data_IF_137205175341
#
_entry.id   IF_137205175341
#
_cell.length_a   1.000
_cell.length_b   1.000
_cell.length_c   1.000
_cell.angle_alpha   90.00
_cell.angle_beta   90.00
_cell.angle_gamma   90.00
#
_symmetry.space_group_name_H-M   'P 1'
#
loop_
_entity.id
_entity.type
_entity.pdbx_description
1 polymer ?
#
# COMPACT_ATOMS: atom_id res chain seq x y z
N UNK A 1 26.57 45.28 45.81
CA UNK A 1 27.40 43.88 45.41
C UNK A 1 25.47 42.84 45.22
N UNK A 2 25.54 43.50 44.59
CA UNK A 2 25.14 43.17 43.13
C UNK A 2 24.94 41.28 42.70
N UNK A 3 23.79 40.89 41.81
CA UNK A 3 23.79 39.71 41.24
C UNK A 3 22.63 38.77 41.89
N UNK A 4 21.62 39.17 41.29
CA UNK A 4 20.88 38.63 40.20
C UNK A 4 20.78 36.79 39.86
N UNK A 5 19.40 36.20 40.51
CA UNK A 5 19.27 34.99 39.63
C UNK A 5 18.74 35.24 37.98
N UNK A 6 18.73 33.82 37.28
CA UNK A 6 17.93 32.70 38.10
C UNK A 6 18.67 31.46 37.15
N UNK A 7 18.56 30.31 38.03
CA UNK A 7 18.85 28.81 37.84
C UNK A 7 17.66 28.48 37.23
N UNK A 8 17.37 28.46 35.62
CA UNK A 8 16.06 28.45 34.73
C UNK A 8 16.42 27.97 33.32
N UNK A 9 16.82 27.29 33.02
CA UNK A 9 16.72 26.98 31.27
C UNK A 9 17.48 25.81 31.23
N UNK A 10 17.01 24.47 31.78
CA UNK A 10 17.65 22.96 31.30
C UNK A 10 16.67 22.23 31.43
N UNK A 11 15.13 22.49 31.04
CA UNK A 11 14.15 21.61 30.85
C UNK A 11 13.30 22.33 29.75
N UNK A 12 14.05 22.39 28.23
CA UNK A 12 13.31 22.34 27.60
C UNK A 12 13.80 21.96 26.20
N UNK A 13 14.52 20.90 26.10
CA UNK A 13 15.40 20.57 24.91
C UNK A 13 15.19 19.00 24.78
N UNK A 14 14.64 18.22 25.28
CA UNK A 14 14.07 16.83 24.78
C UNK A 14 13.28 16.41 24.44
N UNK A 15 12.28 17.40 23.63
CA UNK A 15 11.00 16.87 23.24
C UNK A 15 10.56 17.14 22.08
N UNK A 16 11.68 17.12 21.02
CA UNK A 16 11.86 17.45 19.48
C UNK A 16 12.40 16.43 18.66
N UNK A 17 12.60 15.57 19.54
CA UNK A 17 13.30 14.40 18.65
C UNK A 17 12.26 13.24 18.43
N UNK A 18 11.08 13.54 18.48
CA UNK A 18 9.72 12.08 17.69
C UNK A 18 9.83 12.62 16.52
N UNK A 19 11.23 11.85 15.76
CA UNK A 19 11.30 11.34 14.55
C UNK A 19 9.91 10.78 13.81
N UNK A 20 9.66 11.36 13.60
CA UNK A 20 7.94 11.00 12.34
C UNK A 20 8.25 9.44 12.05
N UNK A 21 8.73 8.66 12.37
CA UNK A 21 8.61 7.55 11.88
C UNK A 21 7.29 6.31 12.78
N UNK A 22 6.23 6.35 12.28
CA UNK A 22 5.84 5.36 12.82
C UNK A 22 5.63 4.48 12.10
N UNK A 23 6.02 3.21 12.68
CA UNK A 23 5.85 1.90 12.18
C UNK A 23 4.23 1.08 12.84
N UNK A 24 3.39 2.66 12.41
CA UNK A 24 1.64 2.90 12.42
C UNK A 24 1.51 2.08 11.05
N UNK A 25 0.59 1.01 10.60
CA UNK A 25 0.00 0.62 9.31
C UNK A 25 -0.92 1.79 8.86
N UNK A 26 -0.25 1.60 7.60
CA UNK A 26 -1.10 2.98 6.38
C UNK A 26 -2.03 1.99 5.62
N UNK A 27 -3.67 2.02 5.88
CA UNK A 27 -4.42 1.57 4.85
C UNK A 27 -4.39 2.17 3.47
N UNK A 28 -4.73 2.03 2.75
CA UNK A 28 -5.40 2.27 1.34
C UNK A 28 -6.51 1.22 0.73
N UNK A 29 -7.62 1.51 0.47
CA UNK A 29 -9.01 0.75 -0.12
C UNK A 29 -9.51 1.10 -1.45
N UNK A 30 -10.34 0.15 -1.65
CA UNK A 30 -11.18 0.39 -3.22
C UNK A 30 -12.27 -0.82 -2.94
N UNK A 31 -13.16 -0.20 -2.72
CA UNK A 31 -14.38 -1.05 -2.79
C UNK A 31 -15.17 -0.90 -3.95
N UNK A 32 -15.59 -2.04 -4.27
CA UNK A 32 -16.37 -2.37 -5.84
C UNK A 32 -17.87 -2.97 -5.42
N UNK A 33 -18.73 -2.18 -4.65
CA UNK A 33 -19.90 -2.31 -4.42
C UNK A 33 -21.21 -3.12 -5.40
N UNK A 34 -21.26 -3.04 -6.60
CA UNK A 34 -21.83 -4.10 -7.08
C UNK A 34 -21.44 -5.55 -6.58
N UNK A 35 -20.26 -5.91 -6.78
CA UNK A 35 -19.42 -7.06 -5.93
C UNK A 35 -19.09 -7.65 -5.32
N UNK A 36 -19.63 -6.75 -4.12
CA UNK A 36 -19.34 -6.73 -2.34
C UNK A 36 -18.16 -6.95 -2.45
N UNK A 37 -17.15 -6.46 -3.17
CA UNK A 37 -15.29 -6.83 -2.82
C UNK A 37 -15.03 -5.33 -2.07
N UNK A 38 -14.22 -5.27 -1.40
CA UNK A 38 -13.01 -4.45 -1.07
C UNK A 38 -11.76 -4.94 -0.93
N UNK A 39 -10.50 -4.49 -1.56
CA UNK A 39 -9.57 -4.73 -1.58
C UNK A 39 -8.56 -3.81 -0.80
N UNK A 40 -7.34 -4.10 0.12
CA UNK A 40 -7.11 -3.08 0.88
C UNK A 40 -5.30 -3.34 1.25
N UNK A 41 -4.71 -2.11 0.28
CA UNK A 41 -3.34 -3.07 0.88
C UNK A 41 -2.70 -1.79 1.78
N UNK A 42 -1.61 -2.65 3.11
CA UNK A 42 -1.36 -1.68 4.27
C UNK A 42 -0.47 -1.56 4.03
N UNK A 43 0.27 -0.49 4.42
CA UNK A 43 1.64 -0.03 4.01
C UNK A 43 2.46 0.40 5.56
N UNK A 44 3.50 -0.80 5.72
CA UNK A 44 3.97 -0.39 7.24
C UNK A 44 5.49 -0.12 7.40
N UNK A 45 6.44 1.18 8.06
CA UNK A 45 7.46 1.52 7.48
C UNK A 45 8.03 0.22 8.43
N UNK A 46 9.36 -0.10 7.72
CA UNK A 46 10.20 -0.88 8.50
C UNK A 46 11.66 -0.39 8.61
N UNK A 47 11.93 1.06 8.30
CA UNK A 47 13.24 1.62 8.25
C UNK A 47 12.93 3.42 8.92
N UNK A 48 13.21 4.13 9.66
CA UNK A 48 13.09 5.23 9.41
C UNK A 48 13.95 6.33 8.72
N UNK A 49 14.58 5.73 7.92
CA UNK A 49 15.24 6.99 7.14
C UNK A 49 15.08 6.48 5.54
N UNK A 50 15.34 5.14 5.47
CA UNK A 50 14.80 4.42 4.15
C UNK A 50 13.01 4.46 3.28
N UNK A 51 12.40 4.55 2.51
CA UNK A 51 11.08 3.98 2.06
C UNK A 51 11.50 2.67 1.90
N UNK A 52 11.28 2.33 3.02
CA UNK A 52 11.36 0.40 2.94
C UNK A 52 10.08 0.45 3.67
N UNK A 53 8.81 -0.71 3.29
CA UNK A 53 8.28 -0.77 3.79
C UNK A 53 7.44 -2.38 3.74
N UNK A 54 7.06 -2.62 4.93
CA UNK A 54 6.44 -4.08 4.78
C UNK A 54 4.69 -4.05 3.66
N UNK A 55 4.50 -4.93 3.07
CA UNK A 55 2.58 -4.46 2.35
C UNK A 55 1.79 -5.86 2.73
N UNK A 56 0.84 -5.57 3.32
CA UNK A 56 -0.36 -6.46 3.47
C UNK A 56 -1.39 -6.27 2.68
N UNK A 57 -1.71 -7.11 2.06
CA UNK A 57 -3.13 -7.28 0.90
C UNK A 57 -4.36 -8.28 1.68
N UNK A 58 -5.25 -7.30 1.97
CA UNK A 58 -6.34 -7.66 2.92
C UNK A 58 -7.54 -7.76 1.92
N UNK A 59 -8.42 -8.77 1.12
CA UNK A 59 -9.29 -9.09 0.44
C UNK A 59 -10.69 -9.37 1.07
N UNK A 60 -12.09 -8.49 0.97
CA UNK A 60 -12.49 -8.91 1.37
C UNK A 60 -13.72 -9.22 0.07
N UNK A 61 -14.16 -9.89 0.27
CA UNK A 61 -15.26 -10.84 -0.54
C UNK A 61 -17.00 -10.74 0.07
N UNK A 62 -17.59 -11.40 -1.14
CA UNK A 62 -19.22 -11.72 -0.47
C UNK A 62 -19.19 -13.05 0.31
N UNK A 63 -20.47 -13.36 0.96
CA UNK A 63 -20.64 -14.15 2.23
C UNK A 63 -19.53 -14.02 3.08
N UNK A 64 -19.19 -12.41 3.61
CA UNK A 64 -18.03 -12.65 5.11
C UNK A 64 -16.76 -13.22 4.65
N UNK A 65 -16.66 -13.47 3.39
CA UNK A 65 -15.23 -13.96 2.73
C UNK A 65 -14.08 -12.85 3.52
N UNK A 66 -12.72 -13.45 4.10
CA UNK A 66 -11.66 -12.69 4.40
C UNK A 66 -10.17 -13.26 4.10
N UNK A 67 -9.51 -12.64 3.46
CA UNK A 67 -8.21 -13.12 3.18
C UNK A 67 -7.42 -12.24 3.12
N UNK A 68 -6.12 -12.61 4.07
CA UNK A 68 -4.66 -11.54 4.47
C UNK A 68 -3.77 -12.22 4.08
N UNK A 69 -2.97 -11.78 2.98
CA UNK A 69 -1.55 -12.40 2.68
C UNK A 69 -0.65 -10.75 2.01
N UNK A 70 0.76 -11.82 2.21
CA UNK A 70 1.79 -10.42 2.33
C UNK A 70 1.99 -10.15 0.67
N UNK A 71 2.45 -8.98 0.73
CA UNK A 71 3.04 -8.41 -1.21
C UNK A 71 4.41 -8.46 -0.56
N UNK A 72 5.39 -8.23 -2.19
CA UNK A 72 6.35 -8.60 -1.77
C UNK A 72 6.90 -6.63 -1.57
N UNK A 73 8.07 -6.53 -0.63
CA UNK A 73 7.84 -5.42 0.71
C UNK A 73 8.85 -4.56 -0.83
N UNK A 74 8.31 -2.90 -0.62
CA UNK A 74 8.97 -2.29 -0.68
C UNK A 74 10.41 -1.89 -0.74
N UNK A 75 11.65 -2.10 -1.13
CA UNK A 75 12.72 -2.02 -0.82
C UNK A 75 13.55 -0.38 -1.09
N UNK A 76 12.85 0.90 -1.65
CA UNK A 76 13.09 1.66 -1.87
C UNK A 76 13.12 2.12 -3.44
N UNK A 77 12.05 2.68 -3.47
CA UNK A 77 11.24 3.20 -4.81
C UNK A 77 10.25 2.25 -5.44
N UNK A 78 9.74 1.19 -4.96
CA UNK A 78 8.92 -0.15 -5.85
C UNK A 78 7.55 -0.35 -4.79
N UNK A 79 6.83 0.89 -4.62
CA UNK A 79 5.92 0.90 -3.84
C UNK A 79 3.95 0.27 -4.58
N UNK A 80 4.48 0.46 -5.96
CA UNK A 80 3.25 0.54 -6.99
C UNK A 80 2.81 -0.24 -6.78
N UNK A 81 1.22 -0.73 -6.63
CA UNK A 81 0.61 -2.13 -7.04
C UNK A 81 -0.51 -1.32 -7.81
N UNK A 82 -0.35 -2.59 -9.23
CA UNK A 82 -1.34 -2.11 -9.86
C UNK A 82 -2.70 -2.78 -9.45
N UNK A 83 -4.09 -2.61 -9.77
CA UNK A 83 -5.20 -3.55 -9.72
C UNK A 83 -6.06 -3.69 -11.44
N UNK A 84 -6.27 -4.59 -11.49
CA UNK A 84 -6.58 -4.88 -12.66
C UNK A 84 -8.01 -5.93 -12.72
N UNK A 85 -8.81 -6.01 -13.57
CA UNK A 85 -9.88 -7.04 -13.78
C UNK A 85 -9.17 -7.95 -14.93
N UNK A 86 -9.51 -9.53 -14.46
CA UNK A 86 -8.78 -10.22 -15.82
C UNK A 86 -9.91 -11.22 -16.38
N UNK A 87 -11.31 -11.39 -15.64
CA UNK A 87 -12.30 -11.98 -15.70
C UNK A 87 -12.97 -11.71 -14.87
N UNK A 88 -14.52 -12.44 -15.39
CA UNK A 88 -15.79 -12.17 -14.24
C UNK A 88 -15.49 -12.66 -12.97
N UNK A 89 -14.99 -11.57 -11.71
CA UNK A 89 -14.85 -12.49 -10.46
C UNK A 89 -13.34 -12.83 -10.30
N UNK A 90 -12.53 -12.35 -11.03
CA UNK A 90 -10.98 -12.47 -11.49
C UNK A 90 -10.08 -11.00 -10.89
N UNK A 91 -9.73 -10.84 -9.95
CA UNK A 91 -9.01 -9.48 -9.85
C UNK A 91 -6.95 -9.71 -9.97
N UNK A 92 -6.36 -9.06 -10.27
CA UNK A 92 -4.70 -9.20 -10.42
C UNK A 92 -4.54 -7.94 -9.52
N UNK A 93 -3.92 -8.51 -8.77
CA UNK A 93 -2.98 -7.41 -7.50
C UNK A 93 -1.50 -7.47 -8.17
N UNK A 94 -0.96 -6.20 -9.01
CA UNK A 94 0.45 -6.56 -9.25
C UNK A 94 1.04 -5.51 -9.07
N UNK A 95 2.79 -5.89 -8.65
CA UNK A 95 4.10 -5.25 -8.27
C UNK A 95 4.80 -5.16 -9.46
N UNK A 96 6.44 -4.59 -8.69
CA UNK A 96 7.35 -5.19 -9.95
C UNK A 96 7.95 -6.15 -9.96
N UNK A 97 7.70 -6.97 -8.57
CA UNK A 97 8.17 -8.11 -8.15
C UNK A 97 7.27 -9.83 -8.02
N UNK A 98 6.17 -9.20 -7.74
CA UNK A 98 5.12 -9.98 -7.27
C UNK A 98 3.67 -9.78 -8.49
N UNK A 99 3.04 -10.69 -8.45
CA UNK A 99 1.64 -10.55 -8.78
C UNK A 99 0.88 -11.65 -7.83
N UNK A 100 -0.12 -10.98 -7.83
CA UNK A 100 -1.43 -12.16 -6.75
C UNK A 100 -2.62 -11.92 -7.61
N UNK A 101 -3.15 -13.26 -7.65
CA UNK A 101 -4.41 -13.54 -8.43
C UNK A 101 -5.60 -13.60 -7.09
N UNK A 102 -6.43 -12.91 -7.42
CA UNK A 102 -7.84 -13.18 -6.53
C UNK A 102 -8.73 -13.98 -7.03
N UNK A 103 -9.24 -14.64 -6.69
CA UNK A 103 -10.80 -15.06 -6.99
C UNK A 103 -11.98 -15.14 -5.99
N UNK A 104 -12.51 -14.60 -6.46
CA UNK A 104 -13.62 -13.50 -5.34
C UNK A 104 -14.62 -14.98 -5.06
N UNK A 105 -14.59 -15.76 -6.35
CA UNK A 105 -15.93 -17.10 -6.12
C UNK A 105 -15.23 -18.26 -5.09
N UNK A 106 -13.93 -18.53 -5.03
CA UNK A 106 -13.36 -19.23 -4.39
C UNK A 106 -12.84 -18.78 -2.60
N UNK A 107 -12.81 -17.69 -2.63
CA UNK A 107 -12.57 -16.84 -1.76
C UNK A 107 -11.26 -17.48 -1.81
N UNK A 108 -10.41 -17.05 -2.71
CA UNK A 108 -8.35 -17.40 -2.35
C UNK A 108 -8.01 -16.13 -3.16
N UNK A 109 -6.69 -15.99 -2.42
CA UNK A 109 -5.40 -15.21 -3.20
C UNK A 109 -4.26 -16.05 -3.38
N UNK A 110 -3.81 -16.11 -4.21
CA UNK A 110 -2.32 -16.93 -5.03
C UNK A 110 -1.41 -16.23 -5.42
N UNK A 111 -0.49 -16.26 -5.20
CA UNK A 111 1.14 -15.79 -6.06
C UNK A 111 0.65 -16.71 -7.21
N UNK A 112 1.30 -15.86 -8.42
CA UNK A 112 1.44 -16.14 -9.75
C UNK A 112 2.54 -15.61 -10.02
N UNK A 113 3.16 -16.36 -11.20
CA UNK A 113 4.39 -15.90 -12.25
C UNK A 113 3.60 -14.71 -12.70
N UNK A 114 4.66 -13.85 -13.36
CA UNK A 114 4.37 -12.80 -14.66
C UNK A 114 3.70 -13.09 -16.02
N UNK A 115 4.40 -14.42 -15.89
CA UNK A 115 4.03 -15.05 -17.40
C UNK A 115 2.85 -15.88 -17.89
N UNK A 116 2.21 -15.94 -16.48
CA UNK A 116 1.12 -17.02 -16.39
C UNK A 116 -0.24 -16.01 -16.62
N UNK A 117 -0.11 -14.54 -16.15
CA UNK A 117 -0.64 -13.72 -16.18
C UNK A 117 -1.58 -13.49 -17.60
N UNK A 118 -2.98 -13.71 -17.62
CA UNK A 118 -3.74 -12.83 -18.85
C UNK A 118 -3.23 -11.80 -19.12
N UNK A 119 -2.95 -11.68 -20.39
CA UNK A 119 -2.62 -10.34 -21.11
C UNK A 119 -4.09 -9.28 -21.46
N UNK A 120 -4.99 -9.70 -21.08
CA UNK A 120 -6.50 -9.40 -21.42
C UNK A 120 -7.03 -9.08 -20.49
N UNK A 121 -6.23 -7.55 -19.95
CA UNK A 121 -6.84 -7.47 -18.71
C UNK A 121 -7.40 -5.82 -18.71
N UNK A 122 -8.17 -5.07 -17.73
CA UNK A 122 -8.65 -4.03 -17.84
C UNK A 122 -7.79 -3.37 -16.21
N UNK A 123 -7.34 -2.29 -16.80
CA UNK A 123 -6.74 -1.46 -15.40
C UNK A 123 -7.78 -1.06 -14.79
N UNK A 124 -7.98 -1.34 -13.49
CA UNK A 124 -9.01 -0.57 -12.63
C UNK A 124 -8.48 0.79 -12.00
N UNK A 125 -7.36 0.68 -11.87
CA UNK A 125 -6.05 1.74 -10.78
C UNK A 125 -4.79 0.99 -10.42
N UNK A 126 -4.09 2.18 -9.15
CA UNK A 126 -3.07 1.78 -8.56
C UNK A 126 -3.18 2.25 -7.30
N UNK A 127 -2.70 1.41 -6.09
CA UNK A 127 -2.25 1.65 -4.90
C UNK A 127 -1.32 2.69 -4.82
N UNK A 128 -0.94 3.49 -4.82
CA UNK A 128 0.43 4.18 -4.85
C UNK A 128 0.72 5.51 -4.11
N UNK A 129 1.92 6.17 -3.88
CA UNK A 129 1.91 7.20 -3.47
C UNK A 129 1.74 8.55 -3.68
N UNK A 130 0.89 9.73 -3.29
CA UNK A 130 0.75 11.05 -4.13
C UNK A 130 1.81 11.81 -3.61
N UNK A 131 1.58 13.26 -4.15
CA UNK A 131 3.01 13.57 -4.22
C UNK A 131 3.36 14.20 -3.00
N UNK A 132 2.92 14.15 -1.79
CA UNK A 132 2.86 14.22 -0.60
C UNK A 132 3.24 12.98 0.31
N UNK A 133 3.54 11.68 -0.25
CA UNK A 133 4.16 10.72 -0.03
C UNK A 133 3.10 9.87 1.21
N UNK A 134 1.37 10.45 0.83
CA UNK A 134 0.53 9.51 1.45
C UNK A 134 0.11 8.26 0.74
N UNK A 135 0.84 7.41 0.73
CA UNK A 135 -0.63 6.06 0.65
C UNK A 135 -1.59 5.95 0.40
N UNK A 136 -2.26 5.93 -0.90
CA UNK A 136 -3.69 6.11 -1.02
C UNK A 136 -4.00 5.45 -2.79
N UNK A 137 -5.59 4.94 -2.50
CA UNK A 137 -5.83 4.53 -3.79
C UNK A 137 -5.98 5.70 -4.97
N UNK A 138 -5.77 5.60 -6.55
CA UNK A 138 -6.05 6.23 -7.45
C UNK A 138 -6.76 5.57 -9.01
N UNK A 139 -7.95 5.46 -8.92
CA UNK A 139 -8.93 5.26 -9.38
C UNK A 139 -8.31 5.09 -11.27
N UNK A 140 -8.67 4.41 -12.17
CA UNK A 140 -8.19 4.46 -13.52
C UNK A 140 -8.62 5.82 -13.98
N UNK A 141 -9.35 6.19 -14.03
CA UNK A 141 -10.15 7.62 -13.82
C UNK A 141 -9.43 8.79 -13.68
N UNK A 142 -8.68 8.72 -12.78
CA UNK A 142 -7.99 9.88 -11.95
C UNK A 142 -5.95 9.37 -12.48
N UNK A 143 -6.11 7.90 -12.82
CA UNK A 143 -4.33 8.15 -13.40
C UNK A 143 -4.32 7.05 -13.85
N UNK A 144 -3.85 6.60 -15.54
CA UNK A 144 -3.28 6.18 -16.03
C UNK A 144 -2.75 4.75 -15.67
N UNK A 145 -3.03 3.70 -16.24
CA UNK A 145 -1.38 2.64 -15.99
C UNK A 145 -0.26 3.64 -16.21
N UNK A 146 0.38 2.86 -15.10
CA UNK A 146 2.07 3.44 -15.43
C UNK A 146 3.28 2.07 -15.77
N UNK A 147 4.16 2.35 -16.36
CA UNK A 147 5.10 0.89 -16.40
C UNK A 147 5.62 0.50 -15.46
N UNK A 148 6.27 0.06 -14.74
CA UNK A 148 6.74 -0.31 -13.58
C UNK A 148 8.28 -0.04 -13.51
N UNK A 149 8.65 -0.32 -14.79
CA UNK A 149 10.38 0.29 -15.51
C UNK A 149 10.07 2.13 -15.59
N UNK A 150 11.42 1.93 -14.77
CA UNK A 150 11.39 3.33 -15.60
C UNK A 150 12.08 3.50 -16.78
N UNK A 151 11.51 4.35 -17.81
CA UNK A 151 12.41 4.33 -18.76
C UNK A 151 13.26 5.52 -18.90
#
# INVERSE_FOLDING_TARGET
MSGIYPASCFIGLFLLLAACNSDVPVPAAVEFSADQVRVTITRTATNPFLSRHDLHLTFKGPGSCSIEVDLFPNTGYASRRNLYQAGVGVLYVVGQFDARVIDVKQCAVTLAEFRTLNRYVTFLGSFDENEQKVWTYFPASQRSELPFEKR
#
